data_IF_299449804118
#
_entry.id   IF_299449804118
#
_cell.length_a   1.000
_cell.length_b   1.000
_cell.length_c   1.000
_cell.angle_alpha   90.00
_cell.angle_beta   90.00
_cell.angle_gamma   90.00
#
_symmetry.space_group_name_H-M   'P 1'
#
loop_
_entity.id
_entity.type
_entity.pdbx_description
1 polymer ?
#
# COMPACT_ATOMS: atom_id res chain seq x y z
N UNK A 1 52.14 -39.37 50.66
CA UNK A 1 52.18 -38.34 49.57
C UNK A 1 51.93 -38.97 48.30
N UNK A 2 52.09 -40.83 47.58
CA UNK A 2 52.32 -41.16 46.72
C UNK A 2 50.94 -40.98 46.36
N UNK A 3 49.78 -41.70 47.48
CA UNK A 3 48.71 -42.05 47.01
C UNK A 3 47.33 -40.91 47.11
N UNK A 4 47.89 -39.79 47.44
CA UNK A 4 47.10 -38.50 47.11
C UNK A 4 47.08 -38.21 45.70
N UNK A 5 48.34 -38.31 45.30
CA UNK A 5 48.34 -37.77 43.79
C UNK A 5 47.81 -39.20 43.01
N UNK A 6 47.98 -39.86 42.91
CA UNK A 6 47.19 -41.27 42.23
C UNK A 6 45.55 -40.74 42.19
N UNK A 7 45.00 -40.33 43.53
CA UNK A 7 43.50 -39.91 43.60
C UNK A 7 43.30 -39.03 43.05
N UNK A 8 43.50 -37.37 42.89
CA UNK A 8 43.98 -36.31 42.75
C UNK A 8 43.69 -36.47 40.79
N UNK A 9 45.40 -37.92 40.42
CA UNK A 9 45.04 -37.68 39.10
C UNK A 9 43.71 -38.23 38.21
N UNK A 10 43.20 -39.33 39.14
CA UNK A 10 42.22 -39.98 38.60
C UNK A 10 40.97 -39.25 38.60
N UNK A 11 40.39 -38.19 39.61
CA UNK A 11 39.59 -37.30 39.56
C UNK A 11 39.42 -36.22 38.13
N UNK A 12 40.92 -36.00 38.05
CA UNK A 12 41.28 -35.12 36.79
C UNK A 12 40.77 -35.73 35.90
N UNK A 13 41.18 -37.16 35.63
CA UNK A 13 41.09 -37.74 34.11
C UNK A 13 39.69 -37.96 33.77
N UNK A 14 38.90 -38.50 35.19
CA UNK A 14 37.63 -38.42 35.02
C UNK A 14 36.55 -37.23 34.75
N UNK A 15 37.57 -36.13 35.04
CA UNK A 15 36.53 -34.51 35.05
C UNK A 15 37.18 -34.43 33.16
N UNK A 16 37.77 -34.46 32.89
CA UNK A 16 38.32 -34.55 31.33
C UNK A 16 37.39 -36.00 30.45
N UNK A 17 36.95 -36.88 30.97
CA UNK A 17 36.18 -37.47 30.07
C UNK A 17 34.54 -37.24 29.77
N UNK A 18 34.26 -36.45 31.11
CA UNK A 18 32.97 -36.22 30.95
C UNK A 18 33.00 -34.77 30.21
N UNK A 19 33.81 -33.84 29.30
CA UNK A 19 33.71 -32.99 29.36
C UNK A 19 33.80 -33.30 27.49
N UNK A 20 34.38 -34.52 27.06
CA UNK A 20 34.71 -34.82 25.69
C UNK A 20 33.12 -35.62 25.42
N UNK A 21 32.51 -36.22 26.27
CA UNK A 21 31.40 -36.96 26.05
C UNK A 21 29.96 -35.73 25.68
N UNK A 22 29.66 -34.44 25.68
CA UNK A 22 29.19 -33.51 24.78
C UNK A 22 29.12 -33.24 23.21
N UNK A 23 28.62 -34.45 22.79
CA UNK A 23 28.18 -34.63 21.90
C UNK A 23 26.75 -33.89 21.63
N UNK A 24 27.02 -33.03 21.46
CA UNK A 24 25.35 -31.99 21.40
C UNK A 24 25.13 -32.08 19.62
N UNK A 25 25.10 -32.86 19.11
CA UNK A 25 24.21 -32.53 17.75
C UNK A 25 23.16 -32.10 18.29
N UNK A 26 23.14 -30.78 18.56
CA UNK A 26 21.63 -29.92 18.32
C UNK A 26 20.97 -30.63 17.07
N UNK A 27 20.39 -31.30 16.66
CA UNK A 27 19.48 -31.13 15.46
C UNK A 27 18.37 -30.54 15.94
N UNK A 28 18.17 -29.12 15.48
CA UNK A 28 17.32 -28.25 15.92
C UNK A 28 15.73 -28.54 15.32
N UNK A 29 15.07 -28.93 15.81
CA UNK A 29 13.64 -28.88 15.36
C UNK A 29 13.02 -27.54 15.81
N UNK A 30 12.92 -26.95 13.83
CA UNK A 30 12.41 -25.87 13.88
C UNK A 30 10.50 -26.32 14.07
N UNK A 31 10.06 -26.16 15.14
CA UNK A 31 8.16 -26.14 14.80
C UNK A 31 7.09 -25.38 14.59
N UNK A 32 7.56 -24.29 14.57
CA UNK A 32 7.49 -22.59 14.32
C UNK A 32 7.87 -21.60 12.66
N UNK A 33 8.44 -22.40 12.39
CA UNK A 33 8.85 -22.15 11.33
C UNK A 33 8.84 -23.67 9.92
N UNK A 34 8.56 -23.07 8.64
CA UNK A 34 8.75 -24.33 7.52
C UNK A 34 9.86 -23.94 6.90
N UNK A 35 11.02 -25.03 7.56
CA UNK A 35 11.77 -24.68 6.58
C UNK A 35 11.75 -24.53 4.85
N UNK A 36 12.65 -23.60 4.40
CA UNK A 36 13.05 -24.07 2.95
C UNK A 36 12.84 -25.29 2.63
N UNK A 37 14.03 -26.20 2.87
CA UNK A 37 14.36 -27.52 2.86
C UNK A 37 12.86 -28.72 2.36
N UNK A 38 11.92 -28.31 3.64
CA UNK A 38 10.78 -28.83 3.70
C UNK A 38 9.19 -28.50 2.96
N UNK A 39 9.66 -27.24 2.64
CA UNK A 39 8.48 -26.63 2.29
C UNK A 39 8.20 -26.81 0.98
N UNK A 40 6.99 -27.75 0.56
CA UNK A 40 6.75 -28.17 -0.59
C UNK A 40 5.42 -27.83 -1.01
N UNK A 41 5.14 -26.25 -1.70
CA UNK A 41 4.00 -25.97 -1.81
C UNK A 41 3.41 -26.68 -2.98
N UNK A 42 1.60 -26.37 -2.58
CA UNK A 42 0.84 -26.80 -3.48
C UNK A 42 -0.07 -25.43 -4.34
N UNK A 43 -0.67 -25.78 -5.33
CA UNK A 43 -1.48 -24.68 -5.68
C UNK A 43 -2.63 -23.96 -4.64
N UNK A 44 -2.87 -24.49 -3.52
CA UNK A 44 -3.89 -24.04 -2.41
C UNK A 44 -3.22 -23.35 -1.76
N UNK A 45 -1.62 -23.16 -1.60
CA UNK A 45 -0.39 -22.22 -1.06
C UNK A 45 -0.42 -21.08 -1.73
N UNK A 46 -0.73 -21.06 -3.27
CA UNK A 46 -0.60 -19.58 -3.90
C UNK A 46 -1.05 -18.39 -3.24
N UNK A 47 -2.52 -18.29 -2.77
CA UNK A 47 -2.38 -17.22 -2.07
C UNK A 47 -1.98 -16.62 -1.13
N UNK A 48 -1.30 -17.87 -0.25
CA UNK A 48 -0.33 -17.46 0.64
C UNK A 48 0.97 -17.12 0.77
N UNK A 49 1.34 -17.73 -0.51
CA UNK A 49 3.05 -17.20 -1.34
C UNK A 49 2.77 -16.00 -2.00
N UNK A 50 2.24 -15.50 -2.32
CA UNK A 50 2.16 -14.36 -3.03
C UNK A 50 1.30 -12.80 -2.38
N UNK A 51 0.92 -13.60 -1.30
CA UNK A 51 0.46 -12.12 -0.14
C UNK A 51 1.44 -11.43 0.16
N UNK A 52 2.79 -11.52 0.86
CA UNK A 52 3.92 -10.45 0.77
C UNK A 52 3.90 -9.41 -0.65
N UNK A 53 3.63 -9.54 -1.70
CA UNK A 53 3.06 -8.72 -2.79
C UNK A 53 2.24 -7.73 -2.86
N UNK A 54 0.97 -8.05 -1.89
CA UNK A 54 -0.02 -6.91 -1.64
C UNK A 54 -0.20 -6.48 -0.38
N UNK A 55 0.38 -7.37 0.70
CA UNK A 55 0.28 -7.34 2.02
C UNK A 55 1.16 -5.06 2.23
N UNK A 56 1.95 -4.71 1.16
CA UNK A 56 2.34 -3.91 1.31
C UNK A 56 2.19 -2.94 0.52
N UNK A 57 0.68 -2.82 -0.15
CA UNK A 57 -0.60 -1.72 -0.75
C UNK A 57 -1.01 -1.45 0.58
N UNK A 58 -0.96 -2.33 1.46
CA UNK A 58 -2.08 -1.50 3.13
C UNK A 58 -1.40 -0.47 3.31
N UNK A 59 -0.58 -0.24 3.65
CA UNK A 59 0.15 0.73 4.25
C UNK A 59 0.47 2.09 3.38
N UNK A 60 1.02 1.51 2.54
CA UNK A 60 0.61 2.39 0.73
C UNK A 60 -0.47 3.42 0.79
N UNK A 61 -1.52 2.43 0.68
CA UNK A 61 -2.61 3.34 0.05
C UNK A 61 -3.53 3.88 1.07
N UNK A 62 -3.41 3.63 2.71
CA UNK A 62 -4.59 3.78 3.44
C UNK A 62 -3.95 4.27 5.10
N UNK A 63 -2.83 4.06 4.93
CA UNK A 63 -1.89 5.15 5.76
C UNK A 63 -1.76 6.40 5.96
N UNK A 64 -1.27 7.19 7.00
CA UNK A 64 -1.05 8.22 6.86
C UNK A 64 0.07 8.55 6.92
N UNK A 65 1.38 7.52 6.24
CA UNK A 65 2.69 7.73 5.62
C UNK A 65 2.77 7.38 4.16
N UNK A 66 1.54 6.73 3.79
CA UNK A 66 2.04 6.13 2.44
C UNK A 66 2.03 7.35 1.03
N UNK A 67 1.41 6.46 0.17
CA UNK A 67 1.03 7.05 -1.75
C UNK A 67 0.06 7.73 -1.53
N UNK A 68 -1.20 7.70 -0.95
CA UNK A 68 -2.33 8.89 -0.37
C UNK A 68 -1.62 10.23 0.10
N UNK A 69 -0.66 10.05 0.86
CA UNK A 69 -0.48 11.81 1.42
C UNK A 69 0.29 11.91 0.77
N UNK A 70 1.31 11.61 -0.10
CA UNK A 70 2.13 12.14 -1.09
C UNK A 70 1.33 12.44 -2.15
N UNK A 71 0.08 11.86 -2.78
CA UNK A 71 -1.01 12.86 -3.69
C UNK A 71 -1.59 13.43 -3.07
N UNK A 72 -2.38 13.63 -1.94
CA UNK A 72 -3.26 14.73 -1.36
C UNK A 72 -2.60 15.85 -0.82
N UNK A 73 -2.17 15.64 -0.15
CA UNK A 73 -1.51 16.57 0.59
C UNK A 73 -0.82 18.15 0.20
N UNK A 74 -0.09 17.94 -1.47
CA UNK A 74 0.63 18.67 -1.89
C UNK A 74 -0.53 19.36 -2.86
N UNK A 75 -2.00 18.12 -3.26
CA UNK A 75 -2.81 19.03 -3.76
C UNK A 75 -3.71 20.18 -2.97
N UNK A 76 -4.71 20.84 -3.97
CA UNK A 76 -5.35 21.52 -3.48
C UNK A 76 -6.95 21.46 -2.92
N UNK A 77 -7.05 20.40 -2.37
CA UNK A 77 -8.20 19.77 -1.60
C UNK A 77 -8.09 20.05 -0.07
N UNK A 78 -6.98 19.29 0.44
CA UNK A 78 -7.06 19.15 2.01
C UNK A 78 -5.57 19.74 2.22
N UNK A 79 -5.49 20.15 3.44
CA UNK A 79 -4.55 20.57 4.31
C UNK A 79 -4.64 19.72 5.74
N UNK A 80 -3.27 19.66 6.35
CA UNK A 80 -3.31 19.35 7.57
C UNK A 80 -2.29 19.94 8.29
N UNK A 81 -2.85 20.92 9.07
CA UNK A 81 -2.67 21.97 10.15
C UNK A 81 -1.92 21.53 11.43
N UNK A 82 -1.06 22.32 11.71
CA UNK A 82 -0.47 21.99 13.18
C UNK A 82 -1.46 22.80 13.77
N UNK A 83 -1.31 21.45 14.81
CA UNK A 83 -2.49 21.73 16.03
C UNK A 83 -1.94 21.76 17.58
N UNK A 84 -1.70 22.51 18.17
CA UNK A 84 -1.38 22.13 19.21
C UNK A 84 -1.86 21.46 20.51
N UNK A 85 -3.08 20.71 20.26
CA UNK A 85 -3.91 20.31 21.03
C UNK A 85 -4.81 19.73 19.96
N UNK A 86 -4.05 19.07 19.28
CA UNK A 86 -4.29 17.90 18.12
C UNK A 86 -3.06 17.09 17.38
N UNK A 87 -3.52 17.51 15.95
CA UNK A 87 -2.44 17.03 15.32
C UNK A 87 -1.12 17.32 15.40
N UNK A 88 -0.08 17.08 15.74
CA UNK A 88 1.25 17.69 15.99
C UNK A 88 2.22 16.64 15.23
N UNK A 89 2.76 16.67 14.17
CA UNK A 89 3.83 16.66 13.48
C UNK A 89 5.02 17.56 12.80
N UNK A 90 5.51 18.27 13.76
CA UNK A 90 6.41 18.65 13.57
C UNK A 90 6.43 20.47 11.75
N UNK A 91 5.13 19.99 12.09
CA UNK A 91 4.85 20.49 10.12
C UNK A 91 5.04 20.21 9.01
N UNK A 92 5.36 19.16 8.95
CA UNK A 92 6.09 18.20 8.08
C UNK A 92 4.58 18.37 6.91
N UNK A 93 3.70 17.95 7.33
CA UNK A 93 2.36 18.24 5.84
C UNK A 93 1.98 19.63 5.64
N UNK A 94 2.27 20.02 6.26
CA UNK A 94 1.99 21.60 5.84
C UNK A 94 3.50 22.10 5.22
N UNK A 95 4.55 21.68 5.30
CA UNK A 95 6.03 21.76 4.04
C UNK A 95 5.21 21.02 2.88
N UNK A 96 4.82 19.89 3.21
CA UNK A 96 3.93 19.07 2.12
C UNK A 96 3.47 20.03 1.08
N UNK A 97 2.38 20.52 1.42
CA UNK A 97 1.12 21.52 0.93
C UNK A 97 1.83 22.79 0.21
N UNK A 98 3.07 23.20 1.06
CA UNK A 98 3.54 24.58 0.46
C UNK A 98 5.06 24.03 -0.77
N UNK A 99 5.31 23.02 -0.87
CA UNK A 99 5.77 22.32 -1.64
C UNK A 99 7.78 22.53 -1.17
N UNK A 100 7.39 22.83 0.18
CA UNK A 100 8.77 22.94 0.94
C UNK A 100 9.36 21.49 1.35
N UNK A 101 9.82 20.85 0.51
CA UNK A 101 10.34 19.48 1.24
C UNK A 101 11.45 19.38 1.75
N UNK A 102 11.76 18.68 2.95
CA UNK A 102 12.87 18.26 3.17
C UNK A 102 13.52 17.14 2.99
N UNK A 103 15.37 16.70 3.03
CA UNK A 103 15.69 15.14 2.80
C UNK A 103 15.50 14.28 4.24
N UNK A 104 14.87 14.68 5.20
CA UNK A 104 14.06 14.07 6.29
C UNK A 104 12.87 13.72 6.04
N UNK A 105 11.78 14.12 5.22
CA UNK A 105 10.71 13.84 5.09
C UNK A 105 10.15 12.43 4.76
N UNK A 106 9.85 11.76 6.11
CA UNK A 106 9.76 9.94 5.94
C UNK A 106 8.70 9.78 5.14
N UNK A 107 7.70 10.91 4.21
CA UNK A 107 6.54 10.32 3.27
C UNK A 107 7.08 9.06 1.99
N UNK A 108 7.87 10.51 1.95
CA UNK A 108 8.63 9.65 0.08
C UNK A 108 9.58 8.78 0.66
N UNK A 109 10.53 8.58 1.98
CA UNK A 109 11.05 7.54 1.96
C UNK A 109 10.02 6.07 3.05
N UNK A 110 9.12 6.14 3.10
CA UNK A 110 8.27 5.25 3.25
C UNK A 110 7.77 4.85 2.00
N UNK A 111 7.11 5.56 1.10
CA UNK A 111 6.57 5.16 -0.31
C UNK A 111 7.61 4.15 -1.27
N UNK A 112 9.31 4.87 -0.74
CA UNK A 112 10.23 4.51 -1.55
C UNK A 112 10.21 2.56 -1.02
N UNK A 113 10.43 2.68 0.19
CA UNK A 113 10.95 1.46 0.83
C UNK A 113 9.50 0.31 0.65
N UNK A 114 7.81 0.68 0.71
CA UNK A 114 7.13 0.11 0.51
C UNK A 114 7.16 -0.77 -0.83
N UNK A 115 7.08 0.15 -1.91
CA UNK A 115 7.09 0.03 -3.27
C UNK A 115 8.51 -1.35 -3.40
N UNK A 116 9.44 -0.78 -3.28
CA UNK A 116 11.11 -1.82 -3.07
C UNK A 116 10.46 -3.16 -2.06
N UNK A 117 9.83 -2.99 -1.09
CA UNK A 117 9.55 -4.11 -0.53
C UNK A 117 8.63 -5.39 -1.46
N UNK A 118 7.39 -4.67 -2.22
CA UNK A 118 6.82 -5.21 -2.75
C UNK A 118 7.38 -5.82 -4.29
N UNK A 119 8.18 -5.16 -5.05
CA UNK A 119 9.25 -5.08 -6.22
C UNK A 119 10.28 -6.27 -5.37
N UNK A 120 10.95 -6.33 -4.47
CA UNK A 120 11.43 -7.39 -3.68
C UNK A 120 10.69 -8.84 -3.88
N UNK A 121 9.87 -8.83 -3.02
CA UNK A 121 8.57 -10.17 -3.01
C UNK A 121 8.15 -10.50 -4.51
N UNK A 122 7.77 -9.78 -5.33
CA UNK A 122 7.51 -10.01 -6.88
C UNK A 122 8.61 -10.88 -7.28
N UNK A 123 10.11 -10.09 -7.29
CA UNK A 123 11.23 -10.41 -8.04
C UNK A 123 11.86 -12.08 -7.30
N UNK A 124 11.84 -12.49 -5.95
CA UNK A 124 11.80 -13.55 -5.33
C UNK A 124 11.07 -14.51 -6.00
N UNK A 125 9.44 -14.28 -5.59
CA UNK A 125 9.00 -15.42 -6.23
C UNK A 125 8.70 -15.65 -7.50
N UNK A 126 8.99 -14.92 -8.41
CA UNK A 126 9.21 -14.58 -9.91
C UNK A 126 10.56 -15.57 -10.12
N UNK A 127 11.58 -16.19 -9.51
CA UNK A 127 12.61 -16.44 -9.25
C UNK A 127 12.36 -17.69 -8.97
N UNK A 128 11.37 -17.86 -7.60
CA UNK A 128 11.60 -19.43 -7.17
C UNK A 128 10.04 -20.66 -8.57
N UNK A 129 9.74 -19.60 -8.72
CA UNK A 129 8.76 -19.94 -9.74
C UNK A 129 10.15 -20.75 -10.89
N UNK A 130 10.82 -19.75 -11.46
CA UNK A 130 11.69 -20.02 -12.89
C UNK A 130 12.53 -20.99 -12.40
N UNK A 131 12.98 -20.91 -11.16
CA UNK A 131 13.81 -22.24 -10.65
C UNK A 131 13.59 -23.88 -10.27
N UNK A 132 12.11 -23.30 -10.45
CA UNK A 132 11.51 -24.59 -9.78
C UNK A 132 10.88 -24.90 -8.34
N UNK A 133 11.47 -24.18 -7.89
CA UNK A 133 11.39 -24.00 -5.99
C UNK A 133 9.87 -24.04 -5.44
N UNK A 134 9.39 -23.16 -6.79
CA UNK A 134 7.96 -23.15 -6.46
C UNK A 134 7.10 -23.98 -6.92
N UNK A 135 6.75 -25.07 -7.38
CA UNK A 135 5.99 -25.97 -8.40
C UNK A 135 4.88 -25.48 -8.62
N UNK A 136 4.72 -24.64 -9.81
CA UNK A 136 3.37 -24.23 -10.31
C UNK A 136 2.71 -25.23 -11.45
N UNK A 137 1.88 -26.14 -11.35
CA UNK A 137 1.29 -26.97 -12.34
C UNK A 137 0.42 -26.29 -13.44
N UNK A 138 -0.47 -25.28 -13.06
CA UNK A 138 -1.46 -25.03 -13.66
C UNK A 138 -1.99 -23.36 -13.42
N UNK A 139 -1.91 -22.79 -14.22
CA UNK A 139 -1.53 -21.31 -14.58
C UNK A 139 -0.81 -20.29 -14.05
N UNK A 140 0.77 -21.31 -14.22
CA UNK A 140 1.68 -20.73 -14.12
C UNK A 140 2.25 -19.22 -14.48
N UNK A 141 1.53 -19.30 -15.96
CA UNK A 141 1.68 -17.97 -17.12
C UNK A 141 0.50 -16.78 -16.59
N UNK A 142 -0.33 -17.21 -16.45
CA UNK A 142 -1.31 -16.28 -15.56
C UNK A 142 -0.92 -15.67 -14.16
N UNK A 143 -0.07 -16.90 -13.08
CA UNK A 143 0.67 -16.15 -12.04
C UNK A 143 1.28 -15.56 -12.06
N UNK A 144 2.30 -15.55 -13.17
CA UNK A 144 3.80 -15.06 -13.59
C UNK A 144 3.26 -13.15 -14.61
N UNK A 145 2.58 -13.07 -15.02
CA UNK A 145 1.66 -12.06 -15.51
C UNK A 145 1.21 -11.13 -14.31
N UNK A 146 0.76 -12.24 -13.50
CA UNK A 146 -0.02 -11.20 -12.30
C UNK A 146 1.40 -10.38 -11.50
N UNK A 147 2.30 -11.66 -10.68
CA UNK A 147 3.16 -10.94 -10.03
C UNK A 147 4.22 -9.97 -10.57
N UNK A 148 4.61 -10.10 -12.17
CA UNK A 148 5.02 -8.64 -12.63
C UNK A 148 4.17 -7.61 -12.77
N UNK A 149 2.58 -7.51 -13.43
CA UNK A 149 1.67 -6.82 -13.21
C UNK A 149 1.80 -6.19 -11.90
N UNK A 150 2.25 -6.57 -11.06
CA UNK A 150 1.93 -5.99 -9.39
C UNK A 150 3.36 -5.02 -9.41
N UNK A 151 4.90 -5.65 -9.97
CA UNK A 151 5.93 -5.27 -9.82
C UNK A 151 5.65 -4.09 -10.84
N UNK A 152 5.20 -3.84 -11.88
CA UNK A 152 5.20 -2.76 -13.04
C UNK A 152 3.88 -1.65 -12.05
N UNK A 153 3.11 -2.02 -11.59
CA UNK A 153 2.72 -1.20 -10.29
C UNK A 153 2.82 -0.47 -9.65
N UNK A 154 3.87 -1.12 -8.51
CA UNK A 154 4.84 -0.57 -7.77
C UNK A 154 5.81 0.76 -8.54
N UNK A 155 6.44 0.25 -9.21
CA UNK A 155 6.96 1.08 -10.50
C UNK A 155 6.73 2.35 -10.79
N UNK A 156 4.93 2.02 -11.61
CA UNK A 156 4.30 3.18 -11.67
C UNK A 156 3.68 4.50 -10.14
N UNK A 157 3.91 4.01 -9.19
CA UNK A 157 3.99 4.57 -8.13
C UNK A 157 5.39 5.35 -7.70
N UNK A 158 6.43 4.56 -7.78
CA UNK A 158 8.07 4.79 -8.19
C UNK A 158 8.36 6.42 -9.10
N UNK A 159 7.69 6.05 -10.50
CA UNK A 159 7.97 6.38 -11.65
C UNK A 159 7.04 8.36 -11.04
N UNK A 160 5.91 8.02 -10.70
CA UNK A 160 4.96 9.05 -10.06
C UNK A 160 5.62 10.20 -9.10
N UNK A 161 6.31 9.26 -8.08
CA UNK A 161 7.00 9.90 -6.77
C UNK A 161 7.77 10.41 -6.44
N UNK A 162 9.10 10.01 -7.38
CA UNK A 162 10.41 9.89 -7.61
C UNK A 162 11.33 9.90 -9.07
N UNK A 163 10.75 9.62 -9.72
CA UNK A 163 10.64 9.81 -11.28
C UNK A 163 12.19 8.69 -11.47
N UNK A 164 13.24 9.44 -11.30
CA UNK A 164 14.31 8.40 -12.20
C UNK A 164 14.81 7.49 -10.66
N UNK A 165 14.40 6.18 -10.72
CA UNK A 165 14.36 5.33 -9.74
C UNK A 165 15.15 4.12 -10.49
N UNK A 166 16.31 3.26 -9.71
CA UNK A 166 16.55 2.14 -9.97
C UNK A 166 15.30 0.62 -10.42
N UNK A 167 15.48 0.51 -11.63
CA UNK A 167 14.81 -0.73 -12.05
C UNK A 167 15.34 -2.05 -11.73
N UNK A 168 15.23 -3.39 -10.66
CA UNK A 168 15.24 -4.21 -10.10
C UNK A 168 14.82 -5.42 -10.56
N UNK A 169 15.43 -6.42 -11.25
CA UNK A 169 13.86 -7.43 -11.78
C UNK A 169 14.96 -8.43 -11.38
N UNK A 170 16.03 -8.78 -11.31
CA UNK A 170 16.73 -9.96 -10.96
C UNK A 170 17.06 -10.32 -9.44
N UNK A 171 15.91 -11.31 -8.73
CA UNK A 171 16.26 -11.30 -7.51
C UNK A 171 17.53 -11.87 -6.99
N UNK A 172 18.45 -12.43 -7.90
CA UNK A 172 19.88 -13.36 -7.50
C UNK A 172 20.76 -12.15 -7.72
N UNK A 173 20.46 -10.90 -8.41
CA UNK A 173 21.45 -9.86 -8.61
C UNK A 173 22.11 -9.13 -7.76
N UNK A 174 22.80 -9.26 -6.64
CA UNK A 174 23.85 -8.50 -5.69
C UNK A 174 24.30 -7.17 -6.02
N UNK A 175 24.61 -6.90 -7.03
CA UNK A 175 25.36 -5.47 -7.42
C UNK A 175 24.19 -4.28 -7.03
N UNK A 176 25.09 -3.42 -6.94
CA UNK A 176 24.45 -2.47 -6.26
C UNK A 176 23.72 -1.80 -7.62
N UNK A 177 22.42 -1.15 -7.56
CA UNK A 177 21.58 -0.80 -9.23
C UNK A 177 21.48 0.19 -9.40
N UNK A 178 22.13 0.84 -10.15
CA UNK A 178 22.12 1.97 -11.26
C UNK A 178 21.16 2.69 -10.82
N UNK A 179 20.78 4.22 -11.02
CA UNK A 179 19.50 4.90 -11.57
C UNK A 179 19.37 4.89 -12.95
N UNK A 180 18.01 4.60 -13.15
CA UNK A 180 17.06 4.76 -14.29
C UNK A 180 16.66 6.05 -14.45
N UNK A 181 16.95 6.70 -15.51
CA UNK A 181 15.64 7.85 -16.25
C UNK A 181 14.41 7.63 -15.80
N UNK A 182 13.56 8.82 -15.49
CA UNK A 182 12.19 8.91 -15.61
C UNK A 182 11.40 8.30 -16.79
N UNK A 183 12.04 8.25 -18.08
CA UNK A 183 12.04 7.48 -19.41
C UNK A 183 11.88 6.08 -19.41
N UNK A 184 13.17 5.50 -19.40
CA UNK A 184 13.62 4.29 -18.74
C UNK A 184 12.43 3.19 -17.69
N UNK A 185 12.22 4.08 -16.84
CA UNK A 185 10.75 3.60 -15.73
C UNK A 185 10.12 3.14 -16.43
N UNK A 186 9.75 4.64 -16.77
CA UNK A 186 8.32 4.79 -17.67
C UNK A 186 7.98 3.43 -18.83
N UNK A 187 9.09 3.12 -19.40
CA UNK A 187 9.51 2.40 -20.81
C UNK A 187 9.16 1.17 -20.34
N UNK A 188 9.90 0.93 -18.60
CA UNK A 188 9.61 -0.24 -18.38
C UNK A 188 8.53 -0.64 -17.52
N UNK A 189 7.75 0.30 -17.26
CA UNK A 189 6.14 -0.14 -16.88
C UNK A 189 4.97 -1.01 -17.55
N UNK A 190 5.37 0.30 -19.14
CA UNK A 190 4.49 -0.20 -20.23
C UNK A 190 4.89 -1.35 -20.75
N UNK A 191 5.96 -1.71 -21.03
CA UNK A 191 6.65 -2.94 -21.39
C UNK A 191 6.37 -4.17 -20.74
N UNK A 192 6.04 -4.23 -19.66
CA UNK A 192 5.88 -5.30 -18.56
C UNK A 192 3.92 -5.09 -18.48
N UNK A 193 3.75 -4.28 -18.69
CA UNK A 193 1.83 -4.40 -18.38
C UNK A 193 1.63 -4.67 -19.74
N UNK A 194 2.16 -4.24 -20.74
CA UNK A 194 1.62 -4.27 -22.24
C UNK A 194 1.75 -5.91 -22.57
N UNK A 195 3.00 -6.40 -22.40
CA UNK A 195 3.47 -7.96 -22.46
C UNK A 195 2.86 -9.18 -21.34
N UNK A 196 2.36 -8.98 -20.19
CA UNK A 196 1.86 -9.79 -19.84
C UNK A 196 0.03 -9.47 -19.59
N UNK A 197 -0.55 -8.43 -20.34
CA UNK A 197 -2.18 -8.40 -20.40
C UNK A 197 -3.27 -9.13 -20.76
N UNK A 198 -2.69 -9.69 -21.83
CA UNK A 198 -3.10 -10.91 -22.59
C UNK A 198 -3.12 -12.07 -21.68
N UNK A 199 -2.55 -12.24 -20.55
CA UNK A 199 -2.24 -13.46 -19.89
C UNK A 199 -3.17 -13.27 -18.24
N UNK A 200 -3.55 -12.07 -17.90
CA UNK A 200 -4.49 -12.09 -17.06
C UNK A 200 -5.56 -12.52 -16.80
N UNK A 201 -6.52 -12.40 -16.14
CA UNK A 201 -7.47 -12.86 -15.57
C UNK A 201 -8.58 -11.47 -16.10
N UNK A 202 -9.39 -12.42 -17.06
CA UNK A 202 -10.44 -10.76 -17.09
C UNK A 202 -12.12 -11.32 -15.61
N UNK A 203 -11.73 -12.34 -15.01
CA UNK A 203 -12.78 -12.24 -14.05
C UNK A 203 -12.75 -10.83 -13.10
N UNK A 204 -14.12 -10.82 -12.20
CA UNK A 204 -13.73 -9.72 -11.44
C UNK A 204 -15.18 -10.14 -10.20
N UNK A 205 -14.90 -9.59 -9.54
CA UNK A 205 -15.74 -10.37 -8.38
C UNK A 205 -14.83 -10.66 -7.30
N UNK A 206 -15.63 -11.92 -6.64
CA UNK A 206 -14.39 -12.66 -5.40
C UNK A 206 -13.28 -13.12 -5.80
N UNK A 207 -13.12 -13.63 -7.15
CA UNK A 207 -12.36 -14.84 -7.91
C UNK A 207 -10.59 -13.63 -7.85
N UNK A 208 -10.90 -12.09 -8.00
CA UNK A 208 -9.78 -11.53 -8.31
C UNK A 208 -9.93 -10.34 -7.37
N UNK A 209 -10.60 -10.31 -6.23
CA UNK A 209 -11.03 -8.93 -5.65
C UNK A 209 -9.45 -8.92 -4.61
N UNK A 210 -9.61 -7.96 -4.46
CA UNK A 210 -7.83 -7.48 -3.96
C UNK A 210 -6.40 -7.98 -5.22
N UNK A 211 -6.27 -8.92 -5.96
CA UNK A 211 -5.90 -9.15 -7.27
C UNK A 211 -5.46 -8.78 -8.45
N UNK A 212 -4.66 -8.24 -8.99
CA UNK A 212 -4.28 -7.77 -10.28
C UNK A 212 -5.02 -8.27 -11.49
N UNK A 213 -5.67 -7.97 -12.38
CA UNK A 213 -6.22 -8.62 -13.10
C UNK A 213 -6.09 -7.70 -14.22
N UNK A 214 -6.73 -7.80 -15.38
CA UNK A 214 -6.55 -7.32 -16.81
C UNK A 214 -7.04 -5.90 -16.62
N UNK A 215 -8.41 -5.75 -15.77
CA UNK A 215 -8.88 -4.57 -16.03
C UNK A 215 -7.89 -3.65 -15.23
N UNK A 216 -7.26 -3.85 -14.00
CA UNK A 216 -6.77 -3.09 -12.91
C UNK A 216 -4.84 -2.69 -13.66
N UNK A 217 -4.81 -3.89 -14.81
CA UNK A 217 -3.57 -3.61 -15.34
C UNK A 217 -3.78 -2.22 -16.87
N UNK A 218 -5.03 -2.48 -17.21
CA UNK A 218 -5.16 -1.46 -17.98
C UNK A 218 -5.65 0.15 -17.47
N UNK A 219 -6.67 0.11 -16.00
CA UNK A 219 -6.63 1.30 -15.21
C UNK A 219 -4.78 2.10 -14.77
N UNK A 220 -3.66 0.50 -14.83
CA UNK A 220 -2.78 1.33 -14.57
C UNK A 220 -2.06 2.07 -16.00
N UNK A 221 -1.94 1.34 -16.96
CA UNK A 221 -1.69 2.25 -17.96
C UNK A 221 -2.49 2.93 -18.53
N UNK A 222 -4.05 3.37 -18.84
CA UNK A 222 -4.39 4.38 -18.92
C UNK A 222 -3.68 5.39 -17.80
N UNK A 223 -3.69 5.35 -16.49
CA UNK A 223 -3.08 6.39 -15.62
C UNK A 223 -1.18 6.79 -16.04
N UNK A 224 -0.95 6.01 -16.18
CA UNK A 224 0.59 5.70 -16.97
C UNK A 224 0.91 6.93 -18.33
N UNK A 225 -0.34 6.53 -19.45
CA UNK A 225 -0.27 7.26 -20.51
C UNK A 225 -1.02 8.87 -20.34
N UNK A 226 -1.89 8.80 -19.43
CA UNK A 226 -2.59 10.12 -18.86
C UNK A 226 -1.27 10.94 -19.18
N UNK A 227 -0.31 10.47 -18.15
CA UNK A 227 0.52 11.69 -17.37
C UNK A 227 2.08 11.58 -18.35
N UNK A 228 2.11 10.24 -19.54
CA UNK A 228 3.22 9.73 -20.24
C UNK A 228 4.14 11.49 -20.69
N UNK A 229 3.53 12.68 -21.07
CA UNK A 229 4.28 13.73 -21.33
C UNK A 229 5.01 14.23 -20.41
N UNK A 230 4.77 14.33 -19.18
CA UNK A 230 5.48 14.59 -17.97
C UNK A 230 6.71 13.90 -17.65
N UNK A 231 6.49 12.30 -18.17
CA UNK A 231 7.24 11.41 -17.91
C UNK A 231 8.19 11.44 -18.78
N UNK A 232 7.99 11.56 -20.23
CA UNK A 232 8.98 11.12 -21.14
C UNK A 232 9.31 12.38 -22.14
N UNK A 233 8.33 13.54 -21.99
CA UNK A 233 8.20 14.45 -23.12
C UNK A 233 6.81 14.41 -24.32
N UNK A 234 6.34 13.55 -24.31
CA UNK A 234 5.73 13.04 -25.31
C UNK A 234 4.29 12.16 -25.08
N UNK A 235 3.00 12.97 -25.29
CA UNK A 235 1.79 12.64 -24.57
C UNK A 235 1.46 11.26 -25.49
N UNK A 236 1.02 10.74 -24.41
CA UNK A 236 0.24 9.56 -25.04
C UNK A 236 -1.58 8.97 -24.98
N UNK A 237 -1.98 10.22 -25.37
CA UNK A 237 -3.60 10.87 -24.84
C UNK A 237 -4.28 9.75 -25.13
N UNK A 238 -4.00 9.53 -26.92
CA UNK A 238 -4.87 8.07 -27.44
C UNK A 238 -4.98 6.46 -26.74
N UNK A 239 -3.78 6.21 -26.41
CA UNK A 239 -3.45 5.12 -25.83
C UNK A 239 -4.05 5.18 -24.59
N UNK A 240 -4.50 6.56 -23.45
CA UNK A 240 -4.97 6.33 -22.27
C UNK A 240 -6.50 6.17 -22.83
N UNK A 241 -6.84 6.81 -24.08
CA UNK A 241 -8.56 7.17 -24.68
C UNK A 241 -8.71 5.18 -24.58
N UNK A 242 -7.81 4.93 -25.42
CA UNK A 242 -8.17 3.37 -25.46
C UNK A 242 -8.02 2.24 -24.79
N UNK A 243 -7.35 2.64 -23.33
CA UNK A 243 -7.76 1.76 -22.49
C UNK A 243 -8.79 2.52 -21.57
N UNK A 244 -9.25 3.49 -21.12
CA UNK A 244 -10.65 3.91 -21.08
C UNK A 244 -11.70 3.37 -21.80
N UNK A 245 -11.68 3.09 -23.41
CA UNK A 245 -12.82 2.63 -23.67
C UNK A 245 -12.76 1.02 -23.71
N UNK A 246 -11.62 0.26 -23.50
CA UNK A 246 -11.67 -0.84 -23.12
C UNK A 246 -12.44 -1.25 -21.73
N UNK A 247 -12.29 -0.78 -21.21
CA UNK A 247 -12.37 -0.82 -19.29
C UNK A 247 -13.89 -0.38 -19.72
N UNK A 248 -14.68 0.42 -20.46
CA UNK A 248 -16.11 0.72 -20.04
C UNK A 248 -16.92 -0.34 -21.00
N UNK A 249 -16.62 -0.53 -22.18
CA UNK A 249 -16.82 -1.52 -23.07
C UNK A 249 -17.17 -2.50 -23.22
N UNK A 250 -15.61 -2.92 -22.33
CA UNK A 250 -16.00 -4.68 -22.28
C UNK A 250 -15.32 -4.85 -20.93
N UNK A 251 -15.23 -4.09 -19.83
CA UNK A 251 -14.70 -4.43 -18.54
C UNK A 251 -16.13 -4.99 -17.72
N UNK A 252 -16.80 -4.82 -18.11
CA UNK A 252 -18.50 -4.72 -17.31
C UNK A 252 -19.13 -3.96 -16.30
N UNK A 253 -18.01 -2.93 -15.57
CA UNK A 253 -17.57 -1.92 -14.59
C UNK A 253 -19.37 -0.96 -15.28
N UNK A 254 -19.65 -0.48 -14.05
CA UNK A 254 -21.29 0.07 -14.02
C UNK A 254 -21.17 1.31 -13.24
N UNK A 255 -21.24 2.92 -12.95
CA UNK A 255 -21.40 3.47 -12.19
C UNK A 255 -22.14 3.26 -11.34
N UNK A 256 -22.37 3.37 -10.18
CA UNK A 256 -22.92 3.38 -8.95
C UNK A 256 -24.47 4.37 -9.02
N UNK A 257 -25.49 4.20 -7.95
CA UNK A 257 -26.80 4.89 -8.24
C UNK A 257 -26.53 5.99 -7.20
N UNK A 258 -25.57 5.47 -6.15
CA UNK A 258 -25.02 6.60 -5.27
C UNK A 258 -23.26 6.74 -5.42
N UNK A 259 -23.00 7.63 -5.51
CA UNK A 259 -21.63 7.68 -5.23
C UNK A 259 -21.20 7.26 -3.80
N UNK A 260 -21.80 7.70 -2.41
CA UNK A 260 -21.66 6.83 -1.42
C UNK A 260 -21.33 5.28 -1.09
N UNK A 261 -21.85 4.98 -2.04
CA UNK A 261 -21.87 3.28 -2.53
C UNK A 261 -20.56 3.11 -2.30
N UNK A 262 -19.18 3.50 -2.80
CA UNK A 262 -18.26 2.97 -3.04
C UNK A 262 -17.39 3.46 -2.10
N UNK A 263 -18.10 3.82 -1.06
CA UNK A 263 -17.39 4.88 0.21
C UNK A 263 -17.87 3.89 1.94
N UNK A 264 -19.05 2.70 1.01
CA UNK A 264 -19.26 2.13 2.49
C UNK A 264 -18.66 1.48 3.69
N UNK A 265 -18.06 1.10 4.45
CA UNK A 265 -17.59 0.24 5.37
C UNK A 265 -17.40 -1.41 4.53
N UNK A 266 -18.73 -1.98 3.74
CA UNK A 266 -18.70 -3.20 2.93
C UNK A 266 -18.37 -2.65 1.50
N UNK A 267 -17.80 -2.38 0.98
CA UNK A 267 -18.07 -1.71 -0.37
C UNK A 267 -17.29 -3.00 -1.55
N UNK A 268 -17.33 -3.98 -0.89
CA UNK A 268 -16.40 -5.30 -2.17
C UNK A 268 -17.62 -5.39 -2.95
N UNK A 269 -18.96 -5.68 -2.81
CA UNK A 269 -20.12 -5.37 -4.02
C UNK A 269 -20.37 -4.16 -4.92
N UNK A 270 -19.36 -3.05 -4.88
CA UNK A 270 -19.04 -2.39 -5.75
C UNK A 270 -19.20 -2.62 -6.91
N UNK A 271 -19.68 -2.07 -7.91
CA UNK A 271 -19.72 -2.37 -9.57
C UNK A 271 -18.72 -1.91 -10.22
N UNK A 272 -18.51 -0.88 -9.27
CA UNK A 272 -17.40 0.42 -10.29
C UNK A 272 -16.11 0.39 -9.78
N UNK A 273 -16.23 -0.57 -8.49
CA UNK A 273 -14.49 -0.62 -8.25
C UNK A 273 -13.87 -1.37 -9.26
N UNK A 274 -12.42 -0.89 -9.75
CA UNK A 274 -11.30 -1.74 -10.51
C UNK A 274 -10.54 -2.39 -10.20
N UNK A 275 -10.22 -2.05 -8.73
CA UNK A 275 -9.11 -3.09 -7.92
C UNK A 275 -9.05 -2.26 -6.48
N UNK A 276 -9.05 -3.05 -5.56
CA UNK A 276 -9.18 -2.53 -4.04
C UNK A 276 -8.18 -3.50 -3.26
N UNK A 277 -7.66 -2.50 -2.26
CA UNK A 277 -6.66 -2.78 -1.06
C UNK A 277 -7.59 -3.14 -0.34
N UNK A 278 -8.31 -4.85 0.06
CA UNK A 278 -8.56 -5.36 0.94
C UNK A 278 -8.41 -5.19 2.72
N UNK A 279 -9.10 -4.32 3.37
CA UNK A 279 -9.30 -4.20 4.92
C UNK A 279 -10.29 -4.66 5.42
N UNK A 280 -10.00 -5.22 6.80
CA UNK A 280 -10.93 -5.87 7.46
C UNK A 280 -10.63 -6.16 9.16
N UNK A 281 -11.33 -5.80 10.16
CA UNK A 281 -11.05 -5.82 11.32
C UNK A 281 -10.22 -6.57 12.38
N UNK A 282 -9.88 -7.65 11.67
CA UNK A 282 -9.06 -8.79 12.45
C UNK A 282 -8.09 -9.33 11.69
N UNK A 283 -8.17 -9.39 9.83
CA UNK A 283 -6.34 -9.83 9.56
C UNK A 283 -6.18 -8.61 8.95
N UNK A 284 -6.48 -7.18 8.26
CA UNK A 284 -6.20 -6.53 8.08
C UNK A 284 -6.53 -4.71 8.18
N UNK A 285 -6.23 -4.77 9.80
CA UNK A 285 -6.60 -3.58 10.35
C UNK A 285 -5.94 -2.08 10.18
N UNK A 286 -5.00 -2.11 9.28
CA UNK A 286 -4.48 -1.17 8.66
C UNK A 286 -5.26 0.43 8.38
N UNK A 287 -5.91 0.73 8.20
CA UNK A 287 -6.89 1.11 7.69
C UNK A 287 -7.52 2.58 8.40
N UNK A 288 -6.43 3.57 8.38
CA UNK A 288 -6.68 4.44 9.42
C UNK A 288 -7.05 5.94 8.70
N UNK A 289 -6.90 6.20 7.52
CA UNK A 289 -7.54 7.12 6.64
C UNK A 289 -8.67 8.15 7.84
N UNK A 290 -9.74 7.09 8.31
CA UNK A 290 -10.70 7.74 8.61
C UNK A 290 -10.34 8.53 9.95
N UNK A 291 -9.33 7.82 10.83
CA UNK A 291 -8.50 8.38 11.87
C UNK A 291 -8.16 9.93 11.58
N UNK A 292 -7.29 9.94 10.47
CA UNK A 292 -6.39 11.03 10.23
C UNK A 292 -7.87 12.13 9.89
N UNK A 293 -8.87 11.61 8.86
CA UNK A 293 -9.51 12.62 8.01
C UNK A 293 -10.99 13.26 9.38
N UNK A 294 -11.11 12.81 10.72
CA UNK A 294 -12.07 13.25 11.23
C UNK A 294 -11.30 13.75 12.49
N UNK A 295 -11.89 15.33 12.63
CA UNK A 295 -11.73 16.24 13.77
C UNK A 295 -11.98 15.33 15.09
N UNK A 296 -11.42 15.43 16.47
CA UNK A 296 -11.34 14.66 17.47
C UNK A 296 -12.65 14.80 17.66
N UNK A 297 -13.84 15.59 17.37
CA UNK A 297 -15.24 15.61 17.95
C UNK A 297 -16.03 14.95 17.77
N UNK A 298 -15.20 14.29 15.96
CA UNK A 298 -16.35 13.44 15.91
C UNK A 298 -16.29 11.67 16.32
N UNK A 299 -15.50 11.53 17.49
CA UNK A 299 -15.52 10.90 18.40
C UNK A 299 -17.44 10.51 18.80
N UNK A 300 -17.86 11.90 19.27
CA UNK A 300 -19.00 11.67 19.98
C UNK A 300 -19.91 11.96 18.90
N UNK A 301 -19.96 12.57 18.18
CA UNK A 301 -20.94 12.69 16.94
C UNK A 301 -21.19 11.22 16.19
N UNK A 302 -20.13 10.61 15.91
CA UNK A 302 -20.50 8.99 15.35
C UNK A 302 -19.91 8.07 16.42
N UNK A 303 -20.40 8.34 18.04
CA UNK A 303 -20.18 6.90 19.00
C UNK A 303 -18.85 6.34 18.59
N UNK A 304 -17.99 7.12 18.56
CA UNK A 304 -16.20 5.76 17.69
C UNK A 304 -15.88 5.14 19.27
N UNK A 305 -15.44 4.11 19.21
CA UNK A 305 -14.74 3.64 20.53
C UNK A 305 -13.36 4.44 20.72
N UNK A 306 -12.58 4.96 19.67
CA UNK A 306 -11.32 5.45 19.37
C UNK A 306 -11.72 6.88 18.96
N UNK A 307 -10.89 8.04 19.41
CA UNK A 307 -10.76 9.21 19.53
C UNK A 307 -10.12 9.71 17.90
N UNK A 308 -10.47 10.21 16.96
CA UNK A 308 -10.07 10.97 15.81
C UNK A 308 -8.76 11.54 15.84
N UNK A 309 -7.74 11.89 14.71
CA UNK A 309 -6.74 12.27 15.21
C UNK A 309 -6.58 14.16 14.30
N UNK A 310 -7.65 14.13 14.09
CA UNK A 310 -7.81 15.73 13.54
C UNK A 310 -6.71 15.92 12.63
N UNK A 311 -6.49 15.35 11.62
CA UNK A 311 -5.40 15.92 10.87
C UNK A 311 -5.58 16.52 9.56
N UNK A 312 -6.48 15.90 8.69
CA UNK A 312 -6.68 17.03 7.25
C UNK A 312 -8.10 17.87 7.90
N UNK A 313 -8.33 18.55 6.83
CA UNK A 313 -9.25 19.01 6.45
C UNK A 313 -9.29 19.77 5.24
N UNK A 314 -10.70 20.40 4.98
CA UNK A 314 -11.41 20.70 3.53
C UNK A 314 -10.00 22.05 3.33
N UNK A 315 -9.40 22.51 2.08
CA UNK A 315 -9.41 23.90 1.56
C UNK A 315 -10.54 24.01 1.16
N UNK A 316 -11.30 25.75 2.15
CA UNK A 316 -12.59 26.23 2.01
C UNK A 316 -12.71 26.67 0.02
N UNK A 317 -11.67 26.98 -0.44
CA UNK A 317 -11.72 27.38 -1.96
C UNK A 317 -12.08 25.97 -3.03
N UNK A 318 -11.49 25.27 -2.59
CA UNK A 318 -11.87 23.20 -2.93
C UNK A 318 -13.49 23.03 -2.77
N UNK A 319 -14.05 23.48 -1.31
CA UNK A 319 -15.07 23.23 -1.60
C UNK A 319 -16.09 24.49 -2.38
N UNK A 320 -16.03 25.35 -2.41
CA UNK A 320 -16.70 26.47 -3.53
C UNK A 320 -16.53 26.15 -4.70
N UNK A 321 -15.78 25.12 -5.21
CA UNK A 321 -15.75 25.03 -6.56
C UNK A 321 -17.23 23.96 -7.03
N UNK A 322 -17.57 22.99 -5.78
CA UNK A 322 -18.36 22.28 -6.09
C UNK A 322 -19.80 22.70 -6.42
N UNK A 323 -20.12 22.25 -7.86
CA UNK A 323 -21.62 22.59 -7.98
C UNK A 323 -22.65 22.50 -6.87
N UNK A 324 -23.52 23.23 -6.02
CA UNK A 324 -24.25 22.75 -5.31
C UNK A 324 -25.07 21.76 -5.43
N UNK A 325 -26.15 21.57 -6.66
CA UNK A 325 -26.65 20.22 -6.81
C UNK A 325 -24.92 18.84 -6.67
N UNK A 326 -24.28 18.69 -6.89
CA UNK A 326 -23.41 17.70 -6.81
C UNK A 326 -23.56 17.06 -5.41
N UNK A 327 -23.84 15.94 -5.39
CA UNK A 327 -24.18 15.05 -4.51
C UNK A 327 -23.21 14.47 -3.33
N UNK A 328 -21.60 14.70 -4.16
CA UNK A 328 -20.13 14.59 -3.61
C UNK A 328 -20.19 15.26 -2.77
N UNK A 329 -20.41 16.56 -2.71
CA UNK A 329 -20.25 17.95 -1.62
C UNK A 329 -20.73 17.31 -0.13
N UNK A 330 -21.57 16.57 -0.36
CA UNK A 330 -22.09 16.31 1.32
C UNK A 330 -22.03 14.51 1.29
N UNK A 331 -21.40 13.87 0.49
CA UNK A 331 -21.48 12.82 0.95
C UNK A 331 -19.36 12.58 1.10
N UNK A 332 -18.83 13.61 0.67
CA UNK A 332 -17.64 13.72 1.17
C UNK A 332 -17.21 14.29 2.44
N UNK A 333 -17.92 15.57 2.12
CA UNK A 333 -17.58 16.82 3.33
C UNK A 333 -18.26 16.41 4.32
N UNK A 334 -17.83 16.83 5.80
CA UNK A 334 -18.75 16.97 6.78
C UNK A 334 -18.58 18.62 7.31
N UNK A 335 -19.73 19.51 7.03
CA UNK A 335 -19.98 20.92 6.90
C UNK A 335 -21.08 21.09 8.24
N UNK A 336 -20.65 22.15 8.37
CA UNK A 336 -22.27 23.27 9.20
C UNK A 336 -22.07 21.92 10.55
N UNK A 337 -23.55 22.32 11.79
CA UNK A 337 -23.47 21.70 12.79
C UNK A 337 -23.63 20.41 12.73
N UNK A 338 -22.99 19.63 13.53
CA UNK A 338 -23.02 17.80 13.79
C UNK A 338 -23.79 17.88 14.81
N UNK A 339 -24.25 16.37 14.75
CA UNK A 339 -25.27 16.28 15.62
C UNK A 339 -24.92 14.61 15.98
N UNK A 340 -24.95 14.12 17.24
CA UNK A 340 -25.22 12.62 17.54
C UNK A 340 -25.68 11.72 16.59
N UNK A 341 -24.91 10.93 16.18
CA UNK A 341 -25.98 9.99 14.79
C UNK A 341 -27.06 9.07 15.77
N UNK A 342 -26.88 9.09 16.69
CA UNK A 342 -28.04 8.09 17.45
C UNK A 342 -28.89 8.59 19.08
N UNK A 343 -28.59 10.06 19.21
CA UNK A 343 -29.32 10.80 19.95
C UNK A 343 -29.88 12.08 19.44
N UNK A 344 -29.22 12.26 18.00
CA UNK A 344 -29.49 13.74 17.49
C UNK A 344 -28.82 15.02 18.31
N UNK A 345 -28.53 14.52 19.29
CA UNK A 345 -28.12 15.90 20.61
C UNK A 345 -27.32 16.93 19.47
N UNK A 346 -27.38 18.33 19.86
CA UNK A 346 -25.86 18.96 18.71
C UNK A 346 -24.43 18.59 19.91
N UNK A 347 -23.68 18.50 18.91
CA UNK A 347 -22.09 17.86 19.31
C UNK A 347 -21.17 19.14 19.27
N UNK A 348 -21.54 19.78 17.95
CA UNK A 348 -20.67 20.79 17.77
C UNK A 348 -21.70 21.61 16.95
N UNK A 349 -21.65 22.97 17.06
CA UNK A 349 -22.28 24.25 16.23
C UNK A 349 -21.01 24.93 15.40
N UNK A 350 -21.04 24.37 14.01
CA UNK A 350 -19.76 24.49 13.30
C UNK A 350 -20.10 26.61 12.78
N UNK A 351 -19.21 27.28 12.99
CA UNK A 351 -19.00 28.42 12.29
C UNK A 351 -18.36 27.98 11.19
N UNK A 352 -18.83 29.16 10.41
CA UNK A 352 -17.96 28.88 9.26
C UNK A 352 -16.55 29.71 9.57
N UNK A 353 -15.68 29.26 9.42
CA UNK A 353 -14.30 30.59 9.54
C UNK A 353 -13.23 29.87 8.61
N UNK A 354 -12.82 30.75 7.72
CA UNK A 354 -11.60 30.46 6.71
C UNK A 354 -10.42 30.10 7.93
N UNK A 355 -10.10 29.27 7.58
CA UNK A 355 -8.69 28.39 8.46
C UNK A 355 -7.77 29.52 8.16
N UNK A 356 -7.01 29.51 9.40
CA UNK A 356 -5.46 30.20 9.02
C UNK A 356 -4.69 28.63 9.29
N UNK A 357 -3.44 28.94 8.48
CA UNK A 357 -2.44 28.00 8.26
C UNK A 357 -1.69 27.59 9.73
N UNK A 358 -1.96 28.63 10.59
CA UNK A 358 -1.55 28.60 12.35
C UNK A 358 -2.68 28.32 13.22
N UNK A 359 -3.48 28.01 12.80
CA UNK A 359 -4.92 28.01 13.52
C UNK A 359 -5.57 26.41 14.18
N UNK A 360 -5.65 26.56 15.40
CA UNK A 360 -7.16 25.44 16.17
C UNK A 360 -8.29 25.33 15.72
N UNK A 361 -8.59 26.53 14.66
CA UNK A 361 -10.02 26.81 14.43
C UNK A 361 -10.38 26.24 13.19
N UNK A 362 -10.09 24.52 13.26
CA UNK A 362 -10.61 24.36 11.68
C UNK A 362 -11.68 23.45 12.05
N UNK A 363 -12.79 24.23 12.41
CA UNK A 363 -13.74 22.88 12.73
C UNK A 363 -15.14 23.67 12.77
#
# INVERSE_FOLDING_TARGET
>A
MKKQRIISLAYMALGITIVLGSCTKLDEEVYDQVLETSFNPTEKDIPAIIGPVYTVLRPQMASWQGDFDLQEEPADMIVTPVRPNGWYDAGTYNRMHKHEWTPTQWQPQNSWNQCYSGITAANRILSQIEDGSIPITTGKDALVAELKTARAFYYSILLDNHGNVPVVTNFKDTSLPKQSTRKQVYDFVETELVANMDKLSELKGSTTYGRFNKWAAKATLARLYLNAEVYTGTPQWEKCIQQCNDIIDKGGYVLETSYRTNFLTDNSVSKENIFAVPYDEIFATQNSIHMKTLATVHRNVLNMGAQPWGGNCAVPQFIDTYDPDDTRLKDTWLQGPQYNVTTGALVLTYAKKVPSIDNTDYF
#
